data_IF_560748879849
#
_entry.id   IF_560748879849
#
_cell.length_a   1.000
_cell.length_b   1.000
_cell.length_c   1.000
_cell.angle_alpha   90.00
_cell.angle_beta   90.00
_cell.angle_gamma   90.00
#
_symmetry.space_group_name_H-M   'P 1'
#
loop_
_entity.id
_entity.type
_entity.pdbx_description
1 polymer ?
#
# COMPACT_ATOMS: atom_id res chain seq x y z
N UNK A 1 19.47 17.17 40.40
CA UNK A 1 19.17 18.34 39.09
C UNK A 1 20.76 18.08 38.79
N UNK A 2 20.51 18.76 36.77
CA UNK A 2 21.80 18.56 35.89
C UNK A 2 21.31 17.58 35.34
N UNK A 3 21.54 16.99 33.54
CA UNK A 3 21.18 18.67 32.68
C UNK A 3 20.78 17.27 31.42
N UNK A 4 19.62 17.90 30.68
CA UNK A 4 19.33 17.22 29.88
C UNK A 4 20.69 17.11 28.58
N UNK A 5 20.50 16.22 28.31
CA UNK A 5 21.08 15.47 26.76
C UNK A 5 20.18 15.62 26.09
N UNK A 6 20.51 17.15 25.23
CA UNK A 6 19.84 17.12 23.96
C UNK A 6 19.76 15.89 22.86
N UNK A 7 18.26 15.60 22.62
CA UNK A 7 18.01 14.81 21.27
C UNK A 7 19.01 15.46 20.15
N UNK A 8 19.89 15.36 20.14
CA UNK A 8 20.54 15.41 18.58
C UNK A 8 19.39 15.20 17.83
N UNK A 9 18.95 16.10 16.64
CA UNK A 9 18.04 15.81 15.34
C UNK A 9 19.67 15.49 14.86
N UNK A 10 19.56 13.99 14.81
CA UNK A 10 20.14 13.96 13.26
C UNK A 10 20.25 14.11 12.22
N UNK A 11 21.07 15.32 12.20
CA UNK A 11 20.22 15.32 10.27
C UNK A 11 21.05 14.74 9.72
N UNK A 12 20.15 14.14 8.35
CA UNK A 12 20.71 13.30 7.29
C UNK A 12 22.13 13.24 7.53
N UNK A 13 23.13 12.51 6.94
CA UNK A 13 24.23 13.01 6.46
C UNK A 13 24.20 13.87 5.20
N UNK A 14 24.43 15.14 5.01
CA UNK A 14 23.86 15.62 3.78
C UNK A 14 24.20 15.32 2.28
N UNK A 15 24.62 14.44 2.31
CA UNK A 15 24.78 13.43 1.59
C UNK A 15 23.85 13.18 1.34
N UNK A 16 22.47 12.93 1.62
CA UNK A 16 21.43 12.65 1.09
C UNK A 16 20.88 13.72 0.04
N UNK A 17 20.63 14.81 1.37
CA UNK A 17 19.30 15.89 0.75
C UNK A 17 19.26 16.08 -0.74
N UNK A 18 21.17 16.76 -0.98
CA UNK A 18 21.67 17.10 -2.08
C UNK A 18 21.23 16.07 -3.17
N UNK A 19 21.36 15.10 -2.98
CA UNK A 19 21.18 13.73 -4.36
C UNK A 19 19.72 13.57 -4.26
N UNK A 20 19.02 13.50 -3.72
CA UNK A 20 18.03 13.58 -3.73
C UNK A 20 17.14 14.94 -4.56
N UNK A 21 17.49 16.40 -4.16
CA UNK A 21 17.38 17.58 -4.74
C UNK A 21 17.49 17.08 -6.08
N UNK A 22 18.94 16.26 -6.77
CA UNK A 22 19.16 16.38 -7.94
C UNK A 22 18.05 15.48 -8.64
N UNK A 23 18.04 14.56 -8.16
CA UNK A 23 16.92 13.36 -8.65
C UNK A 23 15.67 13.96 -8.77
N UNK A 24 15.08 14.91 -8.28
CA UNK A 24 13.90 15.67 -8.10
C UNK A 24 13.69 16.31 -9.62
N UNK A 25 15.33 17.10 -9.52
CA UNK A 25 15.13 18.24 -10.25
C UNK A 25 15.43 17.83 -12.09
N UNK A 26 15.72 16.45 -12.09
CA UNK A 26 16.21 15.80 -13.12
C UNK A 26 14.86 15.53 -13.99
N UNK A 27 13.27 15.03 -12.75
CA UNK A 27 12.25 14.60 -13.43
C UNK A 27 11.69 16.01 -13.75
N UNK A 28 10.95 16.19 -14.69
CA UNK A 28 10.68 17.41 -15.27
C UNK A 28 9.19 17.30 -14.42
N UNK A 29 8.43 18.75 -14.51
CA UNK A 29 6.65 19.31 -14.46
C UNK A 29 6.00 18.87 -15.55
N UNK A 30 5.32 17.82 -14.75
CA UNK A 30 4.76 17.58 -15.98
C UNK A 30 3.14 17.69 -15.46
N UNK A 31 1.96 17.63 -16.66
CA UNK A 31 0.54 18.29 -15.76
C UNK A 31 -0.06 16.37 -15.36
N UNK A 32 0.52 15.63 -15.73
CA UNK A 32 -0.25 14.32 -15.39
C UNK A 32 1.25 13.39 -15.71
N UNK A 33 1.95 12.20 -14.90
CA UNK A 33 2.12 11.36 -15.40
C UNK A 33 2.34 10.28 -16.39
N UNK A 34 1.53 10.32 -17.36
CA UNK A 34 1.51 9.80 -18.56
C UNK A 34 2.36 10.66 -19.71
N UNK A 35 2.64 12.10 -19.14
CA UNK A 35 3.21 12.89 -20.18
C UNK A 35 4.49 12.88 -19.94
N UNK A 36 5.29 12.01 -19.33
CA UNK A 36 6.35 11.97 -19.08
C UNK A 36 6.94 10.69 -20.21
N UNK A 37 7.25 10.30 -21.04
CA UNK A 37 8.00 10.14 -22.27
C UNK A 37 8.46 8.67 -21.54
N UNK A 38 7.98 7.53 -22.00
CA UNK A 38 8.89 6.53 -21.64
C UNK A 38 10.45 6.13 -21.80
N UNK A 39 10.87 6.92 -22.91
CA UNK A 39 12.35 6.84 -23.37
C UNK A 39 12.59 8.24 -22.76
N UNK A 40 11.87 9.33 -22.12
CA UNK A 40 12.57 10.22 -21.40
C UNK A 40 12.78 9.57 -20.15
N UNK A 41 11.71 9.08 -19.41
CA UNK A 41 11.96 8.56 -18.10
C UNK A 41 12.93 7.33 -18.03
N UNK A 42 13.21 6.49 -19.25
CA UNK A 42 14.48 5.44 -19.18
C UNK A 42 15.62 6.36 -19.25
N UNK A 43 15.84 7.41 -19.62
CA UNK A 43 17.30 7.95 -20.22
C UNK A 43 17.55 8.72 -18.61
N UNK A 44 16.41 9.51 -17.73
CA UNK A 44 16.55 10.12 -17.16
C UNK A 44 16.72 9.11 -16.20
N UNK A 45 16.29 7.93 -15.70
CA UNK A 45 17.21 6.99 -14.87
C UNK A 45 18.11 6.53 -14.82
N UNK A 46 18.76 5.85 -16.64
CA UNK A 46 19.85 5.73 -16.57
C UNK A 46 21.43 6.65 -16.18
N UNK A 47 20.55 7.96 -16.69
CA UNK A 47 21.69 8.80 -16.23
C UNK A 47 22.16 9.04 -14.70
N UNK A 48 21.01 8.91 -13.38
CA UNK A 48 21.20 9.30 -11.98
C UNK A 48 21.99 7.41 -12.11
N UNK A 49 21.28 6.26 -12.15
CA UNK A 49 22.36 5.01 -11.78
C UNK A 49 23.77 4.95 -12.44
N UNK A 50 23.81 6.21 -13.59
CA UNK A 50 25.23 6.39 -13.99
C UNK A 50 26.34 7.09 -12.79
N UNK A 51 25.34 8.04 -12.70
CA UNK A 51 25.85 9.50 -12.00
C UNK A 51 26.17 9.10 -10.15
N UNK A 52 24.97 8.34 -9.46
CA UNK A 52 24.69 7.97 -8.36
C UNK A 52 25.54 6.03 -8.00
N UNK A 53 26.61 5.82 -7.89
CA UNK A 53 26.67 4.60 -7.85
C UNK A 53 26.68 4.38 -5.71
N UNK A 54 25.63 3.24 -6.08
CA UNK A 54 25.46 2.84 -4.29
C UNK A 54 23.91 3.40 -3.50
N UNK A 55 23.04 4.32 -5.12
CA UNK A 55 21.95 4.79 -4.56
C UNK A 55 20.99 3.98 -5.61
N UNK A 56 21.19 3.01 -6.18
CA UNK A 56 20.55 1.69 -7.16
C UNK A 56 18.69 1.59 -6.84
N UNK A 57 19.00 1.29 -5.59
CA UNK A 57 17.74 0.96 -4.98
C UNK A 57 16.49 2.02 -5.06
N UNK A 58 17.11 2.74 -4.41
CA UNK A 58 16.81 4.39 -4.33
C UNK A 58 16.03 4.65 -5.32
N UNK A 59 16.85 4.83 -6.68
CA UNK A 59 16.44 5.53 -8.33
C UNK A 59 15.54 4.36 -8.76
N UNK A 60 15.64 3.13 -8.52
CA UNK A 60 14.98 2.17 -8.87
C UNK A 60 13.38 2.39 -7.89
N UNK A 61 13.10 1.89 -6.59
CA UNK A 61 12.36 2.54 -5.78
C UNK A 61 11.05 3.92 -6.48
N UNK A 62 12.20 4.83 -6.74
CA UNK A 62 11.39 6.42 -7.12
C UNK A 62 11.07 6.13 -8.71
N UNK A 63 11.50 5.28 -9.86
CA UNK A 63 11.45 5.25 -10.91
C UNK A 63 9.94 4.01 -10.99
N UNK A 64 10.08 2.84 -10.08
CA UNK A 64 8.71 2.00 -9.64
C UNK A 64 7.74 2.75 -9.52
N UNK A 65 7.74 3.77 -8.51
CA UNK A 65 6.81 4.73 -8.59
C UNK A 65 6.07 5.83 -9.57
N UNK A 66 6.97 5.95 -10.60
CA UNK A 66 6.56 7.01 -11.76
C UNK A 66 5.61 5.93 -12.68
N UNK A 67 6.48 4.88 -12.61
CA UNK A 67 5.91 3.33 -13.82
C UNK A 67 4.17 3.56 -13.30
N UNK A 68 4.05 3.26 -12.05
CA UNK A 68 2.73 2.69 -11.50
C UNK A 68 1.72 3.80 -11.45
N UNK A 69 2.14 5.32 -11.16
CA UNK A 69 1.35 6.46 -11.40
C UNK A 69 0.27 6.33 -13.00
N UNK A 70 1.71 5.96 -13.83
CA UNK A 70 1.53 5.73 -15.28
C UNK A 70 0.56 4.69 -15.57
N UNK A 71 1.08 4.01 -14.52
CA UNK A 71 -0.14 2.44 -15.04
C UNK A 71 -1.32 2.61 -14.30
N UNK A 72 -1.66 3.35 -13.47
CA UNK A 72 -3.03 4.18 -13.06
C UNK A 72 -3.63 4.88 -13.89
N UNK A 73 -2.66 6.22 -14.49
CA UNK A 73 -3.38 6.55 -15.39
C UNK A 73 -4.23 5.81 -16.79
N UNK A 74 -3.37 4.82 -17.22
CA UNK A 74 -3.96 4.01 -18.09
C UNK A 74 -4.96 3.10 -17.89
N UNK A 75 -5.02 2.63 -16.54
CA UNK A 75 -6.35 2.06 -16.15
C UNK A 75 -7.49 3.08 -16.32
N UNK A 76 -7.40 3.93 -16.12
CA UNK A 76 -8.22 4.39 -16.19
C UNK A 76 -8.72 5.34 -17.18
N UNK A 77 -7.82 5.80 -18.22
CA UNK A 77 -8.41 5.30 -19.56
C UNK A 77 -8.92 4.92 -20.60
N UNK A 78 -8.56 3.23 -20.21
CA UNK A 78 -8.91 2.16 -20.32
C UNK A 78 -10.24 1.63 -19.99
N UNK A 79 -10.66 2.32 -18.69
CA UNK A 79 -12.36 2.26 -17.93
C UNK A 79 -13.15 3.32 -18.52
N UNK A 80 -12.63 4.26 -18.88
CA UNK A 80 -13.32 5.70 -19.40
C UNK A 80 -13.61 5.61 -20.62
N UNK A 81 -12.86 4.73 -21.84
CA UNK A 81 -13.58 4.48 -23.00
C UNK A 81 -14.49 4.39 -23.82
N UNK A 82 -15.41 4.10 -22.77
CA UNK A 82 -16.86 3.48 -23.27
C UNK A 82 -17.68 4.40 -22.38
N UNK A 83 -18.87 5.22 -23.18
CA UNK A 83 -19.36 6.35 -22.43
C UNK A 83 -20.67 5.29 -21.43
N UNK A 84 -20.65 4.19 -21.39
CA UNK A 84 -21.80 2.98 -20.74
C UNK A 84 -20.91 2.29 -19.81
N UNK A 85 -19.66 2.86 -19.57
CA UNK A 85 -18.73 1.75 -18.18
C UNK A 85 -18.55 0.61 -18.92
N UNK A 86 -18.47 0.31 -19.95
CA UNK A 86 -17.97 -0.92 -20.62
C UNK A 86 -16.21 -1.26 -21.09
N UNK A 87 -15.78 -2.19 -21.54
CA UNK A 87 -14.59 -2.34 -21.16
C UNK A 87 -14.17 -2.32 -23.16
N UNK A 88 -13.38 -1.37 -23.44
CA UNK A 88 -12.57 -1.53 -24.48
C UNK A 88 -12.15 -2.95 -25.26
N UNK A 89 -12.74 -3.55 -26.55
CA UNK A 89 -12.15 -4.84 -26.48
C UNK A 89 -10.25 -5.18 -26.90
N UNK A 90 -10.33 -6.33 -25.93
CA UNK A 90 -8.91 -6.58 -25.52
C UNK A 90 -8.45 -5.61 -24.32
N UNK A 91 -9.27 -4.65 -23.55
CA UNK A 91 -8.79 -4.13 -22.23
C UNK A 91 -9.18 -4.56 -21.00
N UNK A 92 -9.43 -5.90 -20.77
CA UNK A 92 -9.26 -6.61 -20.12
C UNK A 92 -8.24 -6.79 -19.87
N UNK A 93 -7.83 -7.99 -20.98
CA UNK A 93 -6.23 -8.39 -20.96
C UNK A 93 -5.41 -8.04 -20.75
N UNK A 94 -5.52 -6.21 -21.12
CA UNK A 94 -4.18 -5.38 -20.93
C UNK A 94 -4.62 -4.69 -19.38
N UNK A 95 -5.54 -4.57 -18.73
CA UNK A 95 -5.82 -4.04 -17.23
C UNK A 95 -5.16 -5.30 -16.42
N UNK A 96 -4.95 -6.57 -16.73
CA UNK A 96 -4.72 -7.78 -15.91
C UNK A 96 -3.27 -7.49 -16.00
N UNK A 97 -2.56 -7.28 -17.52
CA UNK A 97 -1.51 -7.12 -17.14
C UNK A 97 -0.79 -5.79 -16.65
N UNK A 98 -1.39 -5.13 -16.86
CA UNK A 98 -1.12 -3.70 -16.10
C UNK A 98 -1.26 -4.45 -14.04
N UNK A 99 -2.63 -4.91 -13.78
CA UNK A 99 -2.14 -4.88 -12.17
C UNK A 99 -1.37 -6.25 -11.91
N UNK A 100 -0.93 -6.81 -12.71
CA UNK A 100 0.18 -7.76 -12.20
C UNK A 100 1.87 -6.38 -12.02
N UNK A 101 1.81 -5.96 -12.89
CA UNK A 101 3.03 -4.92 -13.02
C UNK A 101 3.16 -4.07 -11.98
N UNK A 102 1.76 -3.61 -11.25
CA UNK A 102 1.52 -2.32 -9.86
C UNK A 102 1.62 -3.47 -9.04
N UNK A 103 1.39 -4.85 -8.50
CA UNK A 103 1.34 -5.72 -7.23
C UNK A 103 3.20 -6.03 -7.68
N UNK A 104 3.51 -5.93 -8.71
CA UNK A 104 4.90 -6.29 -8.84
C UNK A 104 5.50 -5.16 -7.91
N UNK A 105 5.08 -4.07 -8.30
CA UNK A 105 6.14 -2.70 -7.87
C UNK A 105 5.49 -2.58 -6.21
N UNK A 106 4.31 -2.81 -6.14
CA UNK A 106 4.06 -3.06 -4.24
C UNK A 106 4.78 -3.76 -3.32
N UNK A 107 4.84 -5.11 -3.88
CA UNK A 107 5.98 -6.38 -3.36
C UNK A 107 7.26 -5.42 -3.52
N UNK A 108 8.48 -4.69 -4.18
CA UNK A 108 9.73 -4.34 -4.03
C UNK A 108 9.02 -2.79 -3.39
N UNK A 109 8.25 -2.37 -3.22
CA UNK A 109 8.42 -1.03 -2.65
C UNK A 109 7.90 -1.62 -0.81
N UNK A 110 7.01 -2.12 -0.58
CA UNK A 110 6.99 -2.99 0.65
C UNK A 110 7.90 -3.59 1.00
N UNK A 111 8.92 -4.52 0.51
CA UNK A 111 10.20 -5.31 1.01
C UNK A 111 11.15 -4.11 0.96
N UNK A 112 11.42 -3.45 0.54
CA UNK A 112 12.24 -2.30 1.00
C UNK A 112 12.06 -1.42 2.00
N UNK A 113 10.84 -0.88 2.17
CA UNK A 113 10.58 0.04 3.17
C UNK A 113 10.38 -1.19 4.65
N UNK A 114 10.77 -2.59 4.84
CA UNK A 114 10.72 -3.42 5.50
C UNK A 114 12.27 -3.56 6.05
N UNK A 115 13.34 -3.79 4.80
CA UNK A 115 14.42 -3.57 4.53
C UNK A 115 14.99 -2.51 5.46
N UNK A 116 14.35 -1.16 5.71
CA UNK A 116 15.00 0.00 5.74
C UNK A 116 14.75 0.27 7.34
N UNK A 117 13.27 -0.82 7.81
CA UNK A 117 12.49 -0.12 8.81
C UNK A 117 13.33 0.64 10.00
N UNK A 118 14.95 0.50 10.34
CA UNK A 118 15.38 0.67 11.11
C UNK A 118 15.69 2.23 11.23
N UNK A 119 15.80 2.91 9.81
CA UNK A 119 16.22 4.24 9.36
C UNK A 119 15.17 5.02 9.14
N UNK A 120 14.36 5.43 10.43
CA UNK A 120 13.09 6.04 9.74
C UNK A 120 13.18 7.64 9.40
N UNK A 121 14.12 8.26 9.60
CA UNK A 121 14.58 9.63 8.56
C UNK A 121 14.94 8.84 7.16
N UNK A 122 15.51 8.28 6.73
CA UNK A 122 16.09 7.76 5.45
C UNK A 122 14.62 7.60 5.18
N UNK A 123 13.39 6.65 5.44
CA UNK A 123 11.84 6.30 5.17
C UNK A 123 11.62 7.77 4.67
N UNK A 124 11.45 8.28 5.80
CA UNK A 124 11.40 9.64 5.74
C UNK A 124 10.95 10.25 4.85
N UNK A 125 12.84 10.71 4.31
CA UNK A 125 13.10 11.59 3.28
C UNK A 125 12.93 10.74 2.16
N UNK A 126 12.89 9.42 2.14
CA UNK A 126 12.66 8.80 0.76
C UNK A 126 11.33 8.82 0.47
N UNK A 127 10.29 9.09 0.90
CA UNK A 127 8.62 8.79 0.93
C UNK A 127 8.62 10.71 0.47
N UNK A 128 8.99 11.30 0.90
CA UNK A 128 8.48 13.10 1.10
C UNK A 128 9.38 13.05 -0.67
N UNK A 129 10.64 12.70 -0.65
CA UNK A 129 10.98 12.65 -2.40
C UNK A 129 9.95 11.97 -3.18
N UNK A 130 9.66 11.12 -2.99
CA UNK A 130 8.23 10.30 -3.96
C UNK A 130 7.13 11.57 -3.47
N UNK A 131 6.61 11.89 -2.59
CA UNK A 131 5.65 12.85 -2.33
C UNK A 131 5.86 13.78 -3.51
N UNK A 132 6.89 14.71 -3.94
CA UNK A 132 7.12 15.13 -4.32
C UNK A 132 7.41 15.03 -5.92
N UNK A 133 8.06 13.60 -6.04
CA UNK A 133 7.63 13.55 -7.60
C UNK A 133 6.53 13.18 -8.06
N UNK A 134 5.31 12.62 -7.37
CA UNK A 134 4.06 12.86 -7.63
C UNK A 134 3.30 14.11 -7.76
N UNK A 135 3.51 14.64 -6.84
CA UNK A 135 3.51 16.48 -7.42
C UNK A 135 3.43 16.97 -8.50
N UNK A 136 5.11 16.96 -8.83
CA UNK A 136 5.60 17.45 -10.14
C UNK A 136 4.88 16.56 -11.17
N UNK A 137 4.68 15.30 -11.29
CA UNK A 137 3.95 14.37 -12.54
C UNK A 137 2.08 14.63 -12.26
N UNK A 138 1.50 15.98 -11.32
CA UNK A 138 0.23 16.31 -11.02
C UNK A 138 -0.32 14.84 -10.43
N UNK A 139 0.03 13.95 -10.26
CA UNK A 139 -0.23 12.88 -9.59
C UNK A 139 -0.16 12.27 -7.45
N UNK A 140 -0.38 13.77 -7.32
CA UNK A 140 -0.53 13.55 -5.83
C UNK A 140 -1.15 12.78 -5.22
N UNK A 141 -2.32 13.16 -5.69
CA UNK A 141 -3.43 12.10 -4.67
C UNK A 141 -3.63 10.78 -5.04
N UNK A 142 -3.28 10.45 -6.46
CA UNK A 142 -3.34 9.10 -6.62
C UNK A 142 -2.24 8.24 -6.03
N UNK A 143 -1.01 8.97 -5.86
CA UNK A 143 0.45 8.71 -4.88
C UNK A 143 0.08 8.43 -3.71
N UNK A 144 -0.72 9.24 -2.99
CA UNK A 144 -1.30 9.04 -1.69
C UNK A 144 -2.42 7.62 -0.84
N UNK A 145 -3.24 7.89 -2.12
CA UNK A 145 -3.90 6.70 -2.12
C UNK A 145 -3.32 5.31 -2.51
N UNK A 146 -1.75 5.16 -3.23
CA UNK A 146 -1.61 4.12 -3.19
C UNK A 146 -0.10 3.78 -1.85
N UNK A 147 0.41 5.34 -1.67
CA UNK A 147 0.88 4.89 -0.20
C UNK A 147 0.55 4.19 0.60
N UNK A 148 -0.65 4.96 1.02
CA UNK A 148 -1.80 4.63 2.12
C UNK A 148 -2.10 2.55 2.02
N UNK A 149 -2.11 2.42 1.12
CA UNK A 149 -2.75 1.10 -0.02
C UNK A 149 -0.80 0.00 0.94
N UNK A 150 0.32 0.78 0.83
CA UNK A 150 1.37 0.07 0.67
C UNK A 150 1.95 -0.10 2.10
N UNK A 151 1.73 0.97 2.92
CA UNK A 151 1.81 1.45 4.39
C UNK A 151 1.35 0.84 5.20
N UNK A 152 -0.30 0.29 4.45
CA UNK A 152 -1.00 -1.26 5.08
C UNK A 152 -0.15 -2.16 5.26
N UNK A 153 0.13 -2.46 4.32
CA UNK A 153 0.60 -3.85 4.17
C UNK A 153 2.02 -3.58 5.74
N UNK A 154 2.90 -2.92 5.02
CA UNK A 154 3.56 -3.04 6.16
C UNK A 154 3.38 -2.59 7.61
N UNK A 155 2.18 -1.75 8.32
CA UNK A 155 1.89 -2.17 9.03
C UNK A 155 1.61 -3.64 9.14
N UNK A 156 0.62 -4.30 8.84
CA UNK A 156 0.30 -5.53 8.79
C UNK A 156 1.20 -6.62 9.27
N UNK A 157 2.64 -6.69 8.39
CA UNK A 157 3.35 -7.16 8.48
C UNK A 157 4.34 -6.96 10.01
N UNK A 158 4.04 -5.95 10.30
CA UNK A 158 4.52 -5.23 11.83
C UNK A 158 3.93 -6.37 12.76
N UNK A 159 2.38 -5.90 12.24
CA UNK A 159 1.19 -6.21 13.83
C UNK A 159 1.95 -7.49 13.80
N UNK A 160 1.46 -8.53 12.81
CA UNK A 160 1.80 -10.09 12.54
C UNK A 160 2.99 -10.74 13.41
N UNK A 161 3.93 -10.03 12.92
CA UNK A 161 5.59 -10.61 13.91
C UNK A 161 5.42 -10.00 15.02
N UNK A 162 4.81 -8.86 15.52
CA UNK A 162 4.94 -8.49 16.79
C UNK A 162 4.31 -9.22 17.81
N UNK A 163 3.21 -10.05 17.26
CA UNK A 163 2.29 -11.50 17.80
C UNK A 163 2.93 -13.01 17.71
N UNK A 164 4.19 -12.72 17.05
CA UNK A 164 5.18 -14.42 17.02
C UNK A 164 4.59 -14.70 15.36
N UNK A 165 4.00 -14.22 14.52
CA UNK A 165 3.62 -14.91 13.76
C UNK A 165 4.93 -14.69 12.72
N UNK A 166 5.22 -15.29 11.22
CA UNK A 166 6.22 -14.75 10.40
C UNK A 166 5.21 -14.51 8.94
N UNK A 167 5.60 -13.62 9.04
CA UNK A 167 4.32 -12.72 7.60
C UNK A 167 5.36 -12.72 6.36
N UNK A 168 4.73 -12.81 5.26
CA UNK A 168 5.60 -13.03 4.16
C UNK A 168 4.30 -12.55 3.27
N UNK A 169 5.02 -11.15 2.42
CA UNK A 169 4.23 -10.88 1.46
C UNK A 169 4.13 -11.73 0.26
N UNK A 170 2.95 -11.22 -0.76
CA UNK A 170 2.18 -12.45 -0.97
C UNK A 170 3.44 -12.32 -2.36
N UNK A 171 3.14 -13.34 -3.39
CA UNK A 171 3.43 -13.17 -4.70
C UNK A 171 3.16 -12.82 -5.49
N UNK A 172 3.71 -11.70 -5.98
CA UNK A 172 2.68 -10.81 -7.18
C UNK A 172 1.38 -11.32 -7.94
N UNK A 173 1.92 -12.10 -8.57
CA UNK A 173 0.08 -13.28 -9.04
C UNK A 173 -0.33 -13.39 -8.30
N UNK A 174 -0.22 -13.72 -6.96
CA UNK A 174 -1.32 -14.63 -5.82
C UNK A 174 -1.96 -13.39 -5.39
N UNK A 175 -1.34 -12.10 -5.39
CA UNK A 175 -2.03 -10.54 -4.55
C UNK A 175 -3.00 -10.48 -6.32
N UNK A 176 -2.62 -10.20 -7.34
CA UNK A 176 -3.59 -9.70 -8.35
C UNK A 176 -4.34 -10.96 -9.00
N UNK A 177 -4.50 -11.74 -8.29
CA UNK A 177 -5.71 -12.96 -8.52
C UNK A 177 -6.60 -12.99 -7.82
N UNK A 178 -5.62 -13.30 -6.53
CA UNK A 178 -6.96 -13.66 -5.52
C UNK A 178 -6.57 -12.18 -4.41
N UNK A 179 -6.21 -11.35 -4.21
CA UNK A 179 -6.50 -10.30 -3.76
C UNK A 179 -5.84 -10.37 -1.98
N UNK A 180 -4.93 -11.48 -2.06
CA UNK A 180 -3.83 -11.72 -0.65
C UNK A 180 -3.42 -10.79 -0.40
N UNK A 181 -3.01 -9.92 0.61
CA UNK A 181 -1.99 -8.91 0.66
C UNK A 181 -0.71 -9.15 1.34
N UNK A 182 -1.34 -10.37 2.19
CA UNK A 182 -0.01 -10.88 2.77
C UNK A 182 -0.57 -12.39 3.27
N UNK A 183 0.59 -13.26 3.51
CA UNK A 183 0.50 -14.82 4.45
C UNK A 183 1.34 -14.75 5.32
N UNK A 184 0.99 -15.40 6.66
CA UNK A 184 1.83 -15.49 8.10
C UNK A 184 1.29 -16.57 8.47
N UNK A 185 2.49 -17.45 9.16
CA UNK A 185 2.36 -18.68 9.90
C UNK A 185 2.70 -18.53 11.04
N UNK A 186 2.34 -19.86 11.90
CA UNK A 186 3.13 -19.23 13.65
C UNK A 186 4.33 -20.43 13.39
N UNK A 187 5.47 -20.02 14.60
CA UNK A 187 6.86 -20.31 14.05
C UNK A 187 6.94 -21.69 13.72
N UNK A 188 5.87 -22.58 14.37
CA UNK A 188 6.10 -24.23 13.90
C UNK A 188 5.42 -24.44 12.56
N UNK A 189 5.28 -23.32 12.11
CA UNK A 189 4.72 -23.39 10.47
C UNK A 189 2.96 -24.31 10.18
N UNK A 190 2.15 -24.49 11.38
CA UNK A 190 0.81 -24.68 12.00
C UNK A 190 -0.02 -23.89 11.79
N UNK A 191 -0.15 -22.78 11.98
CA UNK A 191 -1.73 -21.85 11.62
C UNK A 191 -1.12 -21.20 10.49
N UNK A 192 -1.88 -21.01 9.25
CA UNK A 192 -1.34 -20.22 8.19
C UNK A 192 -2.60 -19.45 8.43
N UNK A 193 -2.60 -18.24 7.58
CA UNK A 193 -3.55 -16.61 7.41
C UNK A 193 -3.22 -16.46 6.05
N UNK A 194 -4.15 -15.84 5.18
CA UNK A 194 -3.89 -15.20 4.28
C UNK A 194 -4.84 -14.38 4.95
N UNK A 195 -4.07 -12.94 4.47
CA UNK A 195 -5.26 -11.43 5.11
C UNK A 195 -4.85 -10.66 4.04
N UNK A 196 -6.07 -10.22 3.78
CA UNK A 196 -5.99 -8.94 2.95
C UNK A 196 -5.98 -7.80 4.25
N UNK A 197 -5.63 -6.21 3.85
CA UNK A 197 -5.69 -5.42 4.57
C UNK A 197 -6.50 -3.82 4.11
N UNK A 198 -7.02 -3.25 4.68
CA UNK A 198 -7.86 -2.03 4.13
C UNK A 198 -7.40 -0.99 5.14
N UNK A 199 -6.67 -0.19 4.94
CA UNK A 199 -6.75 1.54 5.72
C UNK A 199 -7.71 2.75 5.13
N UNK A 200 -8.68 2.63 6.12
CA UNK A 200 -9.72 3.31 6.09
C UNK A 200 -10.04 4.61 6.77
N UNK A 201 -10.93 5.54 6.41
CA UNK A 201 -11.94 6.31 7.69
C UNK A 201 -12.71 5.97 7.67
N UNK A 202 -13.50 5.20 7.77
CA UNK A 202 -14.50 4.49 8.29
C UNK A 202 -14.38 3.65 9.48
N UNK A 203 -13.16 3.05 9.74
CA UNK A 203 -12.79 2.78 10.87
C UNK A 203 -12.08 3.86 12.26
N UNK A 204 -12.62 3.19 13.04
CA UNK A 204 -12.16 4.11 14.54
C UNK A 204 -11.39 3.50 15.32
N UNK A 205 -11.48 2.04 14.97
CA UNK A 205 -10.26 0.95 15.92
C UNK A 205 -10.34 0.05 15.11
N UNK A 206 -8.92 -0.41 15.16
CA UNK A 206 -8.23 -1.66 14.26
C UNK A 206 -9.53 -2.48 14.18
N UNK A 207 -8.99 -3.62 13.39
CA UNK A 207 -10.43 -5.11 13.19
C UNK A 207 -9.81 -6.32 12.45
N UNK A 208 -10.26 -7.21 13.23
CA UNK A 208 -9.60 -8.85 12.61
C UNK A 208 -10.80 -9.50 12.80
N UNK A 209 -11.19 -9.49 11.21
CA UNK A 209 -11.77 -10.42 10.70
C UNK A 209 -11.69 -11.40 10.43
N UNK A 210 -12.31 -12.68 10.89
CA UNK A 210 -11.69 -13.78 10.25
C UNK A 210 -12.91 -14.81 9.62
N UNK A 211 -14.56 -14.58 9.27
CA UNK A 211 -15.19 -14.84 9.24
C UNK A 211 -16.43 -13.61 8.34
N UNK A 212 -16.93 -14.31 7.46
CA UNK A 212 -17.53 -14.14 6.29
C UNK A 212 -18.94 -12.87 7.18
N UNK A 213 -19.38 -13.77 8.75
CA UNK A 213 -20.40 -13.05 9.71
C UNK A 213 -19.65 -11.60 10.31
N UNK A 214 -18.71 -11.85 10.62
CA UNK A 214 -17.01 -10.90 11.09
C UNK A 214 -17.45 -9.37 10.29
N UNK A 215 -17.53 -9.91 9.17
CA UNK A 215 -17.34 -8.70 8.04
C UNK A 215 -18.55 -7.86 8.11
N UNK A 216 -19.64 -8.84 7.75
CA UNK A 216 -20.80 -8.55 7.55
C UNK A 216 -21.16 -7.79 8.65
N UNK A 217 -21.42 -8.18 9.84
CA UNK A 217 -21.60 -7.34 10.91
C UNK A 217 -20.95 -6.23 11.18
N UNK A 218 -19.54 -5.92 10.48
CA UNK A 218 -18.53 -5.12 11.19
C UNK A 218 -19.49 -3.44 9.27
N UNK A 219 -19.53 -4.14 8.35
CA UNK A 219 -20.07 -3.52 7.41
C UNK A 219 -21.62 -2.91 7.45
N UNK A 220 -22.30 -3.57 8.17
CA UNK A 220 -23.49 -3.24 8.52
C UNK A 220 -23.61 -2.02 9.60
N UNK A 221 -23.06 -2.24 10.67
CA UNK A 221 -22.72 -0.88 11.47
C UNK A 221 -22.08 0.33 11.47
N UNK A 222 -21.30 0.35 10.35
CA UNK A 222 -20.51 1.22 9.55
C UNK A 222 -21.66 1.70 8.85
N UNK A 223 -22.23 0.86 8.19
CA UNK A 223 -23.29 1.51 6.81
C UNK A 223 -24.29 2.52 7.95
N UNK A 224 -25.02 1.96 8.67
CA UNK A 224 -25.45 2.49 9.69
C UNK A 224 -25.28 3.93 10.01
N UNK A 225 -23.86 4.33 10.66
CA UNK A 225 -23.51 5.60 11.09
C UNK A 225 -23.26 6.19 9.65
N UNK A 226 -22.53 5.53 8.61
CA UNK A 226 -22.16 6.81 7.46
C UNK A 226 -23.41 7.15 6.73
N UNK A 227 -24.51 6.58 7.33
CA UNK A 227 -25.96 6.87 6.56
C UNK A 227 -26.45 7.75 7.42
N UNK A 228 -26.84 7.59 8.76
CA UNK A 228 -26.74 8.45 9.78
C UNK A 228 -25.76 10.02 9.86
N UNK A 229 -24.79 10.27 9.73
CA UNK A 229 -24.20 11.27 9.19
C UNK A 229 -24.77 12.26 8.02
N UNK A 230 -25.28 11.22 7.02
CA UNK A 230 -26.11 11.67 5.70
C UNK A 230 -25.34 12.67 4.82
N UNK A 231 -23.79 12.06 4.68
CA UNK A 231 -22.92 12.65 3.64
C UNK A 231 -22.95 11.58 2.16
N UNK A 232 -24.07 12.13 1.61
CA UNK A 232 -23.78 11.12 -0.01
C UNK A 232 -22.42 10.49 -0.19
N UNK A 233 -21.44 11.76 -0.37
CA UNK A 233 -20.69 10.97 -0.62
C UNK A 233 -19.65 10.12 -0.37
N UNK A 234 -20.00 9.83 1.35
CA UNK A 234 -19.45 9.34 2.30
C UNK A 234 -20.40 7.77 2.00
N UNK A 235 -21.31 7.53 2.07
CA UNK A 235 -22.36 6.64 1.54
C UNK A 235 -21.93 5.85 0.54
N UNK A 236 -21.93 6.76 -0.99
CA UNK A 236 -21.20 6.08 -2.25
C UNK A 236 -20.14 5.13 -2.09
N UNK A 237 -19.20 6.18 -1.47
CA UNK A 237 -17.74 5.47 -1.29
C UNK A 237 -17.59 4.23 0.10
N UNK A 238 -18.43 4.15 0.58
CA UNK A 238 -18.51 2.91 1.98
C UNK A 238 -18.99 1.94 1.20
N UNK A 239 -20.17 2.39 0.02
CA UNK A 239 -20.72 1.07 -0.46
C UNK A 239 -19.66 0.39 -1.48
N UNK A 240 -19.19 1.25 -2.30
CA UNK A 240 -18.18 0.84 -3.25
C UNK A 240 -16.84 -0.26 -2.59
N UNK A 241 -16.19 0.48 -0.70
CA UNK A 241 -15.68 -0.31 -0.47
C UNK A 241 -16.03 -1.88 0.04
N UNK A 242 -17.36 -1.59 0.25
CA UNK A 242 -18.01 -2.72 1.33
C UNK A 242 -18.18 -3.66 0.56
N UNK A 243 -18.61 -3.92 -0.75
CA UNK A 243 -18.67 -4.37 -1.99
C UNK A 243 -17.89 -4.69 -2.06
N UNK A 244 -16.25 -4.32 -2.64
CA UNK A 244 -15.11 -4.61 -2.69
C UNK A 244 -14.43 -5.62 -1.72
N UNK A 245 -14.63 -5.23 -0.29
CA UNK A 245 -14.61 -5.74 0.37
C UNK A 245 -14.93 -7.54 0.62
N UNK A 246 -16.16 -7.83 0.32
CA UNK A 246 -17.17 -9.01 0.39
C UNK A 246 -16.75 -9.42 -0.85
N UNK A 247 -16.26 -9.14 -1.80
CA UNK A 247 -15.67 -9.81 -3.01
C UNK A 247 -14.15 -10.48 -2.97
N UNK A 248 -13.63 -9.52 -2.69
CA UNK A 248 -11.94 -10.04 -1.90
C UNK A 248 -12.31 -10.81 -0.87
N UNK A 249 -12.73 -10.93 0.09
CA UNK A 249 -13.16 -11.62 1.02
C UNK A 249 -13.68 -13.24 0.74
N UNK A 250 -14.37 -13.19 -0.12
CA UNK A 250 -15.21 -14.81 -0.86
C UNK A 250 -14.17 -15.42 -1.74
N UNK A 251 -13.09 -14.54 -2.24
CA UNK A 251 -12.03 -14.94 -2.88
C UNK A 251 -11.16 -15.69 -2.51
N UNK A 252 -10.82 -15.29 -1.26
CA UNK A 252 -9.30 -15.79 0.17
C UNK A 252 -10.34 -16.97 -0.20
N UNK A 253 -11.85 -17.14 0.75
CA UNK A 253 -12.47 -18.09 1.46
C UNK A 253 -12.20 -19.54 0.05
N UNK A 254 -12.92 -19.04 -0.67
CA UNK A 254 -12.77 -20.16 -2.23
C UNK A 254 -11.70 -21.09 -2.50
N UNK A 255 -9.93 -19.93 -2.36
CA UNK A 255 -8.98 -20.19 -2.25
C UNK A 255 -8.41 -21.25 -0.86
N UNK A 256 -9.11 -21.39 0.43
CA UNK A 256 -9.05 -21.82 1.34
C UNK A 256 -9.76 -23.31 1.23
N UNK A 257 -10.68 -23.22 0.48
CA UNK A 257 -11.88 -24.19 0.55
C UNK A 257 -10.62 -25.48 -0.24
N UNK A 258 -9.76 -24.92 -1.19
CA UNK A 258 -9.56 -26.11 -2.34
C UNK A 258 -7.88 -26.68 -1.46
N UNK A 259 -7.47 -25.87 -0.44
CA UNK A 259 -6.29 -26.40 -0.16
C UNK A 259 -6.57 -27.48 0.82
N UNK A 260 -5.33 -28.57 1.09
CA UNK A 260 -5.13 -29.32 2.35
C UNK A 260 -4.75 -29.33 3.96
N UNK A 261 -4.09 -27.61 3.86
CA UNK A 261 -3.57 -27.12 4.66
C UNK A 261 -5.06 -26.45 5.61
N UNK A 262 -4.74 -26.21 6.72
CA UNK A 262 -5.90 -25.19 7.39
C UNK A 262 -5.09 -24.10 7.16
N UNK A 263 -5.70 -23.57 6.31
CA UNK A 263 -5.23 -21.73 5.88
C UNK A 263 -7.08 -20.88 6.31
N UNK A 264 -6.90 -19.85 7.40
CA UNK A 264 -7.61 -18.98 7.82
C UNK A 264 -7.53 -17.71 6.68
N UNK A 265 -8.73 -17.41 6.06
CA UNK A 265 -9.05 -16.20 5.52
C UNK A 265 -8.98 -14.92 6.56
N UNK A 266 -8.16 -13.93 6.33
CA UNK A 266 -8.87 -12.80 7.45
C UNK A 266 -8.39 -11.96 6.85
N UNK A 267 -9.32 -10.48 7.19
CA UNK A 267 -9.55 -9.46 6.78
C UNK A 267 -8.74 -8.01 8.07
N UNK A 268 -7.95 -7.03 7.80
CA UNK A 268 -7.01 -6.62 8.92
C UNK A 268 -8.20 -5.10 8.27
N UNK A 269 -8.27 -4.16 9.23
CA UNK A 269 -9.09 -2.95 8.97
C UNK A 269 -8.24 -2.11 9.74
N UNK A 270 -7.68 -1.31 9.32
CA UNK A 270 -6.70 -0.05 10.27
C UNK A 270 -7.62 1.23 9.94
N UNK A 271 -8.08 1.68 10.80
CA UNK A 271 -8.32 3.49 10.62
C UNK A 271 -7.23 4.18 10.66
N UNK A 272 -8.25 5.49 10.13
CA UNK A 272 -7.46 6.57 9.72
C UNK A 272 -6.51 7.28 10.44
N UNK A 273 -5.45 7.25 9.97
CA UNK A 273 -4.13 8.21 11.42
C UNK A 273 -3.61 6.46 12.42
N UNK A 274 -3.48 5.77 12.30
CA UNK A 274 -3.29 4.55 13.37
C UNK A 274 -2.08 3.90 12.20
N UNK A 275 -1.99 4.74 11.23
CA UNK A 275 -0.40 4.18 10.42
C UNK A 275 0.71 5.35 10.56
N UNK A 276 2.24 5.19 10.89
CA UNK A 276 2.96 6.59 10.29
C UNK A 276 3.07 6.18 9.14
N UNK A 277 3.18 7.66 8.33
CA UNK A 277 2.78 7.71 7.24
C UNK A 277 4.29 7.37 6.88
N UNK A 278 5.05 7.01 7.48
CA UNK A 278 6.77 7.29 6.80
C UNK A 278 7.01 5.59 6.68
N UNK A 279 6.76 5.08 8.32
CA UNK A 279 7.50 3.79 8.29
C UNK A 279 6.42 2.52 8.13
N UNK A 280 5.32 2.95 8.07
CA UNK A 280 4.01 1.35 8.54
C UNK A 280 3.82 1.57 10.17
N UNK A 281 4.78 1.90 10.65
CA UNK A 281 4.70 1.67 12.17
C UNK A 281 2.92 1.58 13.06
N UNK A 282 2.83 0.99 13.57
CA UNK A 282 0.99 1.06 14.59
C UNK A 282 1.66 2.51 15.05
N UNK A 283 0.61 3.02 15.35
CA UNK A 283 0.07 3.95 16.27
C UNK A 283 -0.01 3.41 17.89
N UNK A 284 0.70 2.86 19.01
CA UNK A 284 0.01 2.82 19.72
C UNK A 284 -1.36 2.76 20.19
N UNK A 285 -1.84 4.03 20.69
CA UNK A 285 -2.91 4.10 20.88
C UNK A 285 -3.89 3.86 20.36
N UNK A 286 -3.99 3.30 19.49
CA UNK A 286 -5.07 2.75 18.74
C UNK A 286 -5.34 1.12 18.76
N UNK A 287 -3.84 0.29 19.16
CA UNK A 287 -3.70 -1.02 19.69
C UNK A 287 -3.58 -1.44 20.52
N UNK A 288 -3.83 -0.01 21.85
CA UNK A 288 -3.52 -1.12 23.25
C UNK A 288 -4.21 -1.66 23.58
N UNK A 289 -5.42 -1.84 22.57
CA UNK A 289 -6.55 -2.83 23.72
C UNK A 289 -7.23 -4.11 22.44
N UNK A 290 -6.02 -4.02 21.46
CA UNK A 290 -6.12 -5.07 20.15
C UNK A 290 -5.95 -6.06 20.04
N UNK A 291 -6.71 -7.46 19.67
CA UNK A 291 -5.69 -8.42 20.18
C UNK A 291 -6.12 -9.00 19.00
N UNK A 292 -5.14 -9.89 18.00
CA UNK A 292 -5.33 -10.80 16.97
C UNK A 292 -5.76 -12.23 17.70
N UNK A 293 -6.88 -12.77 17.61
CA UNK A 293 -7.34 -14.03 17.89
C UNK A 293 -7.34 -14.75 16.47
N UNK A 294 -6.28 -16.02 17.37
CA UNK A 294 -6.48 -17.36 16.28
C UNK A 294 -7.36 -18.28 17.01
N UNK A 295 -8.54 -18.40 16.22
CA UNK A 295 -8.86 -19.74 17.26
C UNK A 295 -8.56 -21.17 16.39
#
# INVERSE_FOLDING_TARGET
MKNKEQVSSKELPEKYEARFRDILDRIPEKERAGKLGADEAKSIKSGLLEKYKGLEQEIEFIFSEIAQLKDQERIGKLKEYDGLKTLTPGGEQEIQGIKLSLTESFFLQASYILANREDKEYLRNLLDLTDRVAWRLGEARTWRAIRKGLLGEVALHHLLEERGLSPKLPHPREDATLHIDMWAEDEKGRAKIIAQVKHTAFAQKPHFLQSKEELSDWLEGVGERVKDDGHEGGVTRFAEMSEKLKTDFAEMENYCLDRPEEIKPVVVIFPEGSIDPYSGELVEEYFKDFEIKLD
#
